data_IF_347340029552
#
_entry.id   IF_347340029552
#
_cell.length_a   1.000
_cell.length_b   1.000
_cell.length_c   1.000
_cell.angle_alpha   90.00
_cell.angle_beta   90.00
_cell.angle_gamma   90.00
#
_symmetry.space_group_name_H-M   'P 1'
#
loop_
_entity.id
_entity.type
_entity.pdbx_description
1 polymer ?
#
# COMPACT_ATOMS: atom_id res chain seq x y z
N UNK A 1 -5.75 12.88 18.78
CA UNK A 1 -6.21 11.97 17.47
C UNK A 1 -4.84 11.90 16.39
N UNK A 2 -3.50 11.41 16.04
CA UNK A 2 -3.56 11.71 15.26
C UNK A 2 -3.86 11.91 13.91
N UNK A 3 -3.80 13.05 13.35
CA UNK A 3 -4.29 12.63 11.93
C UNK A 3 -3.51 12.01 11.22
N UNK A 4 -3.33 10.60 10.46
CA UNK A 4 -2.73 9.93 9.51
C UNK A 4 -3.15 10.84 8.51
N UNK A 5 -1.91 11.40 7.59
CA UNK A 5 -1.88 12.13 6.39
C UNK A 5 -1.97 11.05 5.42
N UNK A 6 -2.56 11.43 4.33
CA UNK A 6 -2.08 10.24 3.00
C UNK A 6 -0.67 9.73 2.85
N UNK A 7 0.25 10.95 3.03
CA UNK A 7 1.60 10.67 2.29
C UNK A 7 2.15 10.05 3.95
N UNK A 8 1.88 10.04 5.01
CA UNK A 8 2.34 9.54 6.31
C UNK A 8 1.57 7.50 5.82
N UNK A 9 0.18 7.13 5.07
CA UNK A 9 0.00 5.83 5.04
C UNK A 9 0.74 5.30 3.92
N UNK A 10 1.01 6.03 2.96
CA UNK A 10 1.83 5.60 1.98
C UNK A 10 3.15 5.26 2.62
N UNK A 11 4.19 6.18 3.22
CA UNK A 11 4.96 5.89 3.55
C UNK A 11 5.15 4.62 4.66
N UNK A 12 3.85 4.10 5.18
CA UNK A 12 4.22 3.17 5.88
C UNK A 12 3.78 1.84 4.93
N UNK A 13 3.14 2.01 3.95
CA UNK A 13 2.83 0.81 3.30
C UNK A 13 3.91 0.78 2.81
N UNK A 14 4.84 1.83 1.77
CA UNK A 14 6.00 1.66 1.51
C UNK A 14 7.09 0.76 2.16
N UNK A 15 6.95 1.15 3.14
CA UNK A 15 8.37 0.56 4.24
C UNK A 15 8.19 -0.90 4.54
N UNK A 16 6.80 -1.42 4.70
CA UNK A 16 6.76 -2.66 5.19
C UNK A 16 7.27 -3.82 4.14
N UNK A 17 7.73 -4.73 4.29
CA UNK A 17 8.29 -5.44 3.65
C UNK A 17 7.60 -6.86 4.68
N UNK A 18 7.19 -7.67 4.04
CA UNK A 18 6.57 -9.20 4.38
C UNK A 18 7.75 -10.23 4.72
N UNK A 19 8.98 -9.74 4.21
CA UNK A 19 9.94 -11.04 4.65
C UNK A 19 10.52 -10.90 5.74
N UNK A 20 10.64 -9.80 5.75
CA UNK A 20 11.56 -8.88 7.23
C UNK A 20 10.48 -9.01 8.63
N UNK A 21 9.09 -8.57 8.27
CA UNK A 21 7.75 -8.41 9.58
C UNK A 21 6.61 -9.09 9.36
N UNK A 22 6.12 -9.56 10.09
CA UNK A 22 4.84 -9.92 10.04
C UNK A 22 3.90 -8.61 9.93
N UNK A 23 2.66 -8.15 9.78
CA UNK A 23 1.81 -7.38 9.60
C UNK A 23 1.57 -6.87 10.81
N UNK A 24 1.07 -7.62 11.31
CA UNK A 24 0.55 -7.42 12.74
C UNK A 24 1.72 -6.78 13.63
N UNK A 25 3.12 -7.37 13.56
CA UNK A 25 4.09 -6.56 14.64
C UNK A 25 4.38 -5.20 13.70
N UNK A 26 4.47 -5.03 12.78
CA UNK A 26 4.64 -3.92 11.82
C UNK A 26 3.49 -2.85 11.73
N UNK A 27 2.42 -3.21 12.19
CA UNK A 27 1.44 -2.04 12.38
C UNK A 27 1.37 -2.06 14.03
N UNK A 28 1.63 -2.78 14.94
CA UNK A 28 1.55 -2.67 16.36
C UNK A 28 3.01 -1.31 16.37
N UNK A 29 4.10 -1.90 15.88
CA UNK A 29 5.15 -0.72 15.47
C UNK A 29 4.41 0.97 15.04
N UNK A 30 3.76 0.71 14.33
CA UNK A 30 3.49 1.91 13.64
C UNK A 30 1.98 2.65 14.76
N UNK A 31 1.95 1.75 15.70
CA UNK A 31 0.50 2.28 16.39
C UNK A 31 -0.50 2.18 15.50
N UNK A 32 -1.05 1.22 14.73
CA UNK A 32 -1.84 1.48 13.63
C UNK A 32 -2.66 0.09 14.37
N UNK A 33 -3.83 -0.35 14.16
CA UNK A 33 -4.83 -1.26 14.00
C UNK A 33 -4.54 -2.17 12.95
N UNK A 34 -4.03 -4.23 12.53
CA UNK A 34 -3.65 -4.67 11.76
C UNK A 34 -4.72 -4.48 10.27
N UNK A 35 -6.21 -4.26 10.97
CA UNK A 35 -7.16 -3.96 9.88
C UNK A 35 -6.86 -2.66 9.21
N UNK A 36 -7.11 -1.75 9.24
CA UNK A 36 -6.32 -0.37 8.95
C UNK A 36 -5.46 -0.20 7.93
N UNK A 37 -4.52 -0.97 8.49
CA UNK A 37 -3.42 -1.89 8.18
C UNK A 37 -3.64 -2.04 6.85
N UNK A 38 -4.63 -3.43 6.81
CA UNK A 38 -4.80 -4.33 5.90
C UNK A 38 -5.58 -3.82 4.72
N UNK A 39 -6.20 -2.76 4.77
CA UNK A 39 -7.11 -1.89 4.42
C UNK A 39 -6.49 -1.17 3.64
N UNK A 40 -5.36 -0.77 4.05
CA UNK A 40 -4.47 0.46 3.06
C UNK A 40 -3.79 -0.16 2.15
N UNK A 41 -2.93 -1.13 2.60
CA UNK A 41 -2.10 -2.50 1.52
C UNK A 41 -3.34 -2.65 0.30
N UNK A 42 -4.51 -2.96 0.76
CA UNK A 42 -5.42 -3.46 -0.42
C UNK A 42 -5.61 -2.72 -1.32
N UNK A 43 -5.68 -1.05 -0.81
CA UNK A 43 -6.06 0.13 -1.66
C UNK A 43 -4.37 0.10 -2.59
N UNK A 44 -3.69 0.08 -1.88
CA UNK A 44 -2.30 0.03 -2.78
C UNK A 44 -1.91 -0.58 -3.62
N UNK A 45 -2.62 -2.44 -3.79
CA UNK A 45 -2.22 -3.00 -4.57
C UNK A 45 -3.54 -2.57 -5.84
N UNK A 46 -4.69 -2.52 -5.52
CA UNK A 46 -5.57 -1.79 -6.27
C UNK A 46 -5.09 -0.24 -7.28
N UNK A 47 -4.12 0.22 -6.66
CA UNK A 47 -3.95 1.28 -7.21
C UNK A 47 -2.96 1.12 -8.30
N UNK A 48 -1.68 0.07 -7.54
CA UNK A 48 -0.63 -0.15 -8.56
C UNK A 48 -0.91 -1.50 -9.87
N UNK A 49 -1.93 -2.07 -9.58
CA UNK A 49 -2.66 -2.58 -10.49
C UNK A 49 -3.51 -1.79 -11.48
N UNK A 50 -4.07 -0.82 -11.60
CA UNK A 50 -4.46 0.18 -12.07
C UNK A 50 -3.84 0.93 -12.88
N UNK A 51 -2.37 1.61 -12.03
CA UNK A 51 -1.26 1.80 -12.94
C UNK A 51 -0.63 0.54 -13.54
N UNK A 52 -0.37 -0.03 -13.75
CA UNK A 52 0.27 -1.60 -14.78
C UNK A 52 -1.16 -1.75 -16.02
N UNK A 53 -2.18 -1.40 -15.31
CA UNK A 53 -3.61 -1.72 -16.74
C UNK A 53 -3.31 -0.31 -17.92
N UNK A 54 -3.21 0.57 -17.28
CA UNK A 54 -2.98 1.62 -17.91
C UNK A 54 -2.21 1.61 -18.66
N UNK A 55 -0.48 1.32 -18.10
CA UNK A 55 0.72 1.32 -18.80
C UNK A 55 0.34 0.04 -20.06
N UNK A 56 -0.02 -0.85 -19.33
CA UNK A 56 -0.51 -2.46 -20.75
C UNK A 56 -1.32 -2.02 -21.95
N UNK A 57 -2.44 -0.91 -21.76
CA UNK A 57 -3.44 -0.71 -22.84
C UNK A 57 -2.70 0.42 -23.57
N UNK A 58 -1.95 1.52 -23.05
CA UNK A 58 -1.15 2.08 -24.32
C UNK A 58 -0.32 1.68 -24.71
N UNK A 59 0.43 0.83 -24.37
CA UNK A 59 1.25 -0.22 -25.21
C UNK A 59 0.96 -1.18 -26.15
N UNK A 60 -0.15 -1.57 -25.92
CA UNK A 60 -0.79 -2.59 -26.89
C UNK A 60 -1.89 -1.44 -27.65
N UNK A 61 -2.09 -0.70 -27.88
CA UNK A 61 -2.44 0.65 -28.90
C UNK A 61 -1.53 1.51 -29.98
N UNK A 62 -0.13 0.83 -29.68
CA UNK A 62 0.89 1.33 -30.19
C UNK A 62 1.58 0.11 -31.46
N UNK A 63 0.87 -0.54 -31.63
CA UNK A 63 1.06 -2.04 -32.76
C UNK A 63 -0.09 -2.09 -33.70
#
# INVERSE_FOLDING_TARGET
MTKFTKDKKLAIIQGYDPDLLSQTEYANQMGVTRSHFQYWLKLYELHVSMRQRVLSWTYSLSY
#
